data_IF_102870411061
#
_entry.id   IF_102870411061
#
_cell.length_a   1.000
_cell.length_b   1.000
_cell.length_c   1.000
_cell.angle_alpha   90.00
_cell.angle_beta   90.00
_cell.angle_gamma   90.00
#
_symmetry.space_group_name_H-M   'P 1'
#
loop_
_entity.id
_entity.type
_entity.pdbx_description
1 polymer ?
#
# COMPACT_ATOMS: atom_id res chain seq x y z
N UNK A 1 -13.21 -44.80 -76.82
CA UNK A 1 -14.00 -45.40 -75.07
C UNK A 1 -13.63 -44.04 -74.33
N UNK A 2 -13.97 -42.94 -74.15
CA UNK A 2 -15.17 -42.52 -73.65
C UNK A 2 -15.63 -42.64 -72.24
N UNK A 3 -15.47 -41.54 -71.62
CA UNK A 3 -15.61 -41.39 -70.00
C UNK A 3 -14.35 -41.34 -68.83
N UNK A 4 -14.14 -40.01 -68.35
CA UNK A 4 -14.30 -39.79 -66.96
C UNK A 4 -15.25 -38.47 -66.79
N UNK A 5 -16.01 -38.08 -65.68
CA UNK A 5 -16.73 -37.26 -65.57
C UNK A 5 -16.03 -36.01 -64.27
N UNK A 6 -15.72 -34.90 -64.71
CA UNK A 6 -15.72 -33.82 -64.07
C UNK A 6 -17.01 -33.55 -62.99
N UNK A 7 -16.80 -33.90 -61.51
CA UNK A 7 -17.77 -33.61 -60.85
C UNK A 7 -16.91 -32.88 -59.58
N UNK A 8 -17.43 -31.81 -59.04
CA UNK A 8 -17.00 -30.65 -57.63
C UNK A 8 -16.58 -29.55 -57.81
N UNK A 9 -18.06 -28.82 -58.05
CA UNK A 9 -16.99 -27.55 -57.14
C UNK A 9 -17.38 -27.40 -55.26
N UNK A 10 -16.71 -27.09 -55.18
CA UNK A 10 -16.07 -26.87 -53.63
C UNK A 10 -16.02 -25.07 -53.23
N UNK A 11 -17.23 -24.39 -52.79
CA UNK A 11 -17.32 -23.05 -52.65
C UNK A 11 -16.63 -23.36 -50.87
N UNK A 12 -15.11 -22.60 -51.15
CA UNK A 12 -14.49 -22.36 -49.88
C UNK A 12 -15.31 -21.88 -48.90
N UNK A 13 -15.81 -21.95 -47.61
CA UNK A 13 -16.14 -21.49 -46.58
C UNK A 13 -15.48 -21.55 -44.95
N UNK A 14 -14.30 -20.64 -44.95
CA UNK A 14 -13.39 -20.56 -43.80
C UNK A 14 -14.10 -19.90 -42.90
N UNK A 15 -15.03 -20.34 -42.01
CA UNK A 15 -15.52 -19.78 -40.67
C UNK A 15 -14.10 -19.69 -40.08
N UNK A 16 -13.58 -18.76 -40.42
CA UNK A 16 -12.56 -18.17 -39.23
C UNK A 16 -13.51 -17.73 -37.84
N UNK A 17 -13.67 -19.09 -37.05
CA UNK A 17 -14.33 -18.24 -35.37
C UNK A 17 -12.93 -17.21 -34.67
N UNK A 18 -13.20 -16.64 -35.08
CA UNK A 18 -12.05 -15.15 -34.30
C UNK A 18 -12.77 -15.38 -32.65
N UNK A 19 -12.50 -16.20 -31.89
CA UNK A 19 -12.56 -16.01 -30.54
C UNK A 19 -11.96 -14.93 -29.96
N UNK A 20 -12.49 -13.84 -30.07
CA UNK A 20 -11.97 -12.38 -29.36
C UNK A 20 -12.30 -13.05 -27.94
N UNK A 21 -11.21 -13.66 -26.64
CA UNK A 21 -11.38 -13.96 -25.59
C UNK A 21 -10.19 -12.65 -25.01
N UNK A 22 -11.29 -11.27 -25.42
CA UNK A 22 -10.80 -10.17 -24.54
C UNK A 22 -10.76 -10.25 -23.17
N UNK A 23 -9.41 -10.70 -22.60
CA UNK A 23 -9.18 -10.21 -21.53
C UNK A 23 -10.08 -8.92 -20.93
N UNK A 24 -11.43 -9.13 -20.23
CA UNK A 24 -11.71 -8.09 -19.74
C UNK A 24 -11.22 -7.77 -18.19
N UNK A 25 -9.98 -6.68 -18.84
CA UNK A 25 -9.21 -5.83 -17.63
C UNK A 25 -10.65 -5.30 -16.27
N UNK A 26 -10.42 -6.01 -15.23
CA UNK A 26 -11.05 -5.55 -14.15
C UNK A 26 -11.03 -3.64 -14.01
N UNK A 27 -12.45 -3.19 -14.06
CA UNK A 27 -12.35 -1.97 -13.52
C UNK A 27 -12.35 -1.36 -12.48
N UNK A 28 -11.70 -0.33 -12.57
CA UNK A 28 -11.34 0.24 -11.04
C UNK A 28 -12.49 0.34 -10.35
N UNK A 29 -12.18 -0.15 -9.19
CA UNK A 29 -13.51 0.31 -8.35
C UNK A 29 -13.15 1.11 -7.42
N UNK A 30 -14.70 2.08 -6.87
CA UNK A 30 -14.01 3.31 -6.37
C UNK A 30 -15.28 3.15 -5.15
N UNK A 31 -15.05 3.97 -4.12
CA UNK A 31 -15.43 3.80 -2.65
C UNK A 31 -15.63 5.24 -2.25
N UNK A 32 -16.96 5.65 -1.81
CA UNK A 32 -17.35 6.60 -0.84
C UNK A 32 -16.50 6.86 0.59
N UNK A 33 -16.79 8.43 0.68
CA UNK A 33 -16.44 8.43 1.77
C UNK A 33 -16.70 7.20 3.48
N UNK A 34 -17.35 6.73 3.48
CA UNK A 34 -18.17 5.90 4.38
C UNK A 34 -17.57 4.99 4.14
N UNK A 35 -17.60 4.20 2.87
CA UNK A 35 -16.95 3.14 2.81
C UNK A 35 -15.31 3.19 2.51
N UNK A 36 -15.06 3.91 2.79
CA UNK A 36 -13.35 4.61 2.76
C UNK A 36 -12.91 4.58 4.01
N UNK A 37 -14.06 5.33 4.97
CA UNK A 37 -13.62 5.38 6.50
C UNK A 37 -13.73 3.76 7.32
N UNK A 38 -14.59 2.95 6.91
CA UNK A 38 -14.79 1.47 7.32
C UNK A 38 -13.63 1.04 6.32
N UNK A 39 -13.08 1.13 5.57
CA UNK A 39 -11.79 0.43 5.08
C UNK A 39 -10.62 0.62 6.25
N UNK A 40 -10.59 2.11 6.52
CA UNK A 40 -9.24 2.69 7.25
C UNK A 40 -9.46 1.73 9.07
N UNK A 41 -10.67 1.82 9.21
CA UNK A 41 -10.33 1.06 10.64
C UNK A 41 -10.43 -0.42 10.36
N UNK A 42 -10.77 -1.29 9.66
CA UNK A 42 -10.75 -2.73 9.16
C UNK A 42 -9.47 -2.85 8.80
N UNK A 43 -8.47 -2.56 8.03
CA UNK A 43 -7.67 -2.30 7.83
C UNK A 43 -6.57 -2.29 9.02
N UNK A 44 -6.80 -1.10 9.86
CA UNK A 44 -5.96 -0.74 10.57
C UNK A 44 -5.65 -1.81 11.83
N UNK A 45 -6.37 -2.37 12.40
CA UNK A 45 -6.61 -3.89 12.96
C UNK A 45 -5.56 -4.96 12.63
N UNK A 46 -4.73 -4.85 11.55
CA UNK A 46 -3.97 -5.62 10.56
C UNK A 46 -2.21 -5.22 11.27
N UNK A 47 -2.38 -4.03 11.24
CA UNK A 47 -1.16 -3.30 11.79
C UNK A 47 -0.77 -2.82 13.35
N UNK A 48 0.16 -3.14 13.61
CA UNK A 48 0.82 -2.82 15.35
C UNK A 48 1.19 -1.50 15.30
N UNK A 49 1.19 -1.07 15.94
CA UNK A 49 1.68 0.67 16.48
C UNK A 49 2.36 0.11 17.59
N UNK A 50 3.42 1.81 17.95
CA UNK A 50 4.20 1.69 19.35
C UNK A 50 3.10 2.63 20.28
N UNK A 51 3.33 2.52 21.37
CA UNK A 51 2.51 2.73 22.35
C UNK A 51 2.50 4.54 22.52
N UNK A 52 1.62 5.17 22.84
CA UNK A 52 1.18 6.36 22.29
C UNK A 52 1.60 7.05 20.93
N UNK A 53 1.36 6.35 20.19
CA UNK A 53 1.76 6.18 18.60
C UNK A 53 0.65 5.68 17.92
N UNK A 54 -0.81 5.17 18.39
CA UNK A 54 -2.13 4.71 17.42
C UNK A 54 -2.64 5.82 17.19
N UNK A 55 -2.61 6.51 15.90
CA UNK A 55 -3.49 7.18 15.09
C UNK A 55 -5.22 7.51 15.35
N UNK A 56 -6.13 8.33 16.02
CA UNK A 56 -7.30 8.52 15.21
C UNK A 56 -7.58 8.39 14.12
N UNK A 57 -8.37 7.00 14.54
CA UNK A 57 -8.37 6.75 12.98
C UNK A 57 -9.64 6.98 12.39
N UNK A 58 -10.26 7.95 13.25
CA UNK A 58 -11.56 8.62 12.58
C UNK A 58 -11.39 10.34 11.66
N UNK A 59 -10.35 10.66 12.74
CA UNK A 59 -9.82 11.67 11.72
C UNK A 59 -9.10 11.20 10.84
N UNK A 60 -8.03 10.14 10.78
CA UNK A 60 -7.39 9.92 9.56
C UNK A 60 -8.25 9.92 8.82
N UNK A 61 -9.23 8.98 8.66
CA UNK A 61 -10.34 8.86 7.64
C UNK A 61 -10.75 9.70 6.81
N UNK A 62 -11.19 10.76 7.85
CA UNK A 62 -11.67 12.03 7.78
C UNK A 62 -10.76 12.95 6.41
N UNK A 63 -9.27 13.01 6.98
CA UNK A 63 -8.10 13.98 6.47
C UNK A 63 -7.79 13.34 5.52
N UNK A 64 -7.71 12.23 5.29
CA UNK A 64 -7.48 11.36 3.96
C UNK A 64 -8.55 10.84 3.14
N UNK A 65 -9.36 10.85 3.43
CA UNK A 65 -10.61 10.38 2.54
C UNK A 65 -11.01 11.37 1.67
N UNK A 66 -12.03 10.91 0.44
CA UNK A 66 -11.91 11.29 -0.57
C UNK A 66 -12.86 12.27 -0.65
N UNK A 67 -13.30 12.69 0.34
CA UNK A 67 -14.39 13.41 0.76
C UNK A 67 -15.95 13.79 -0.06
N UNK A 68 -16.23 14.55 -0.57
CA UNK A 68 -17.85 14.75 -1.52
C UNK A 68 -17.65 13.45 -2.76
N UNK A 69 -16.36 13.49 -2.89
CA UNK A 69 -15.74 12.14 -4.44
C UNK A 69 -15.42 10.83 -3.87
N UNK A 70 -14.74 10.29 -4.93
CA UNK A 70 -14.83 8.93 -4.55
C UNK A 70 -13.30 8.02 -4.67
N UNK A 71 -12.69 7.41 -3.87
CA UNK A 71 -11.24 6.56 -3.66
C UNK A 71 -11.53 5.58 -4.65
N UNK A 72 -10.41 4.56 -4.69
CA UNK A 72 -10.03 3.55 -5.52
C UNK A 72 -9.79 2.59 -4.17
N UNK A 73 -10.36 1.40 -4.10
CA UNK A 73 -10.41 0.59 -3.54
C UNK A 73 -8.94 0.26 -3.39
N UNK A 74 -8.62 0.05 -1.74
CA UNK A 74 -7.17 -0.12 -1.29
C UNK A 74 -6.28 0.91 -1.27
N UNK A 75 -6.99 2.23 -1.63
CA UNK A 75 -6.18 3.56 -1.55
C UNK A 75 -5.78 4.18 0.33
N UNK A 76 -6.90 3.35 1.51
CA UNK A 76 -6.85 3.54 2.87
C UNK A 76 -5.39 2.82 3.27
N UNK A 77 -4.96 1.88 2.69
CA UNK A 77 -3.49 1.19 2.44
C UNK A 77 -2.68 1.51 2.49
N UNK A 78 -2.72 2.92 1.78
CA UNK A 78 -1.50 4.01 1.35
C UNK A 78 -1.67 4.52 2.45
N UNK A 79 -2.33 5.40 2.65
CA UNK A 79 -2.42 6.46 4.11
C UNK A 79 -2.23 5.80 5.01
N UNK A 80 -2.56 4.57 5.54
CA UNK A 80 -2.46 3.48 6.67
C UNK A 80 -0.84 3.07 6.37
N UNK A 81 -0.33 2.77 5.42
CA UNK A 81 1.14 2.36 5.63
C UNK A 81 2.05 3.62 5.94
N UNK A 82 1.75 4.31 5.65
CA UNK A 82 2.63 5.76 5.55
C UNK A 82 2.52 6.41 7.23
N UNK A 83 1.03 6.24 7.89
CA UNK A 83 0.93 6.54 8.96
C UNK A 83 1.59 5.61 9.82
N UNK A 84 1.77 4.06 9.52
CA UNK A 84 2.79 3.43 10.39
C UNK A 84 3.87 3.56 10.25
N UNK A 85 4.61 3.61 9.02
CA UNK A 85 6.05 4.28 9.02
C UNK A 85 6.17 5.42 9.82
N UNK A 86 5.20 6.66 9.74
CA UNK A 86 5.32 7.83 10.84
C UNK A 86 5.61 7.51 12.35
N UNK A 87 4.33 6.35 12.81
CA UNK A 87 4.19 5.74 14.78
C UNK A 87 5.60 5.25 14.79
N UNK A 88 6.04 4.45 13.99
CA UNK A 88 6.98 3.39 13.97
C UNK A 88 8.65 4.57 14.00
N UNK A 89 8.73 5.56 14.12
CA UNK A 89 10.24 6.34 13.65
C UNK A 89 9.91 7.27 14.41
N UNK A 90 8.88 7.87 14.78
CA UNK A 90 8.58 8.87 16.49
C UNK A 90 8.85 7.81 17.32
N UNK A 91 8.46 6.73 17.46
CA UNK A 91 8.23 6.14 18.81
C UNK A 91 9.82 5.68 19.03
N UNK A 92 10.57 4.93 17.52
CA UNK A 92 11.93 4.81 17.83
C UNK A 92 12.70 6.02 18.31
N UNK A 93 12.47 7.40 18.04
CA UNK A 93 13.41 8.45 18.40
C UNK A 93 12.76 8.91 19.86
N UNK A 94 11.28 9.05 20.32
CA UNK A 94 11.30 8.81 21.41
C UNK A 94 11.37 7.87 22.59
N UNK A 95 11.93 6.60 21.99
CA UNK A 95 12.17 5.64 23.31
C UNK A 95 13.94 5.74 23.22
N UNK A 96 14.22 6.16 22.08
CA UNK A 96 15.89 6.79 22.60
C UNK A 96 15.88 8.06 23.08
N UNK A 97 14.97 9.09 23.27
CA UNK A 97 15.43 9.98 24.29
C UNK A 97 15.33 10.11 25.44
N UNK A 98 13.89 8.98 25.92
CA UNK A 98 14.06 8.58 27.34
C UNK A 98 14.60 7.10 27.81
N UNK A 99 15.36 6.96 26.79
CA UNK A 99 16.59 6.16 27.17
C UNK A 99 15.81 4.31 27.47
N UNK A 100 14.85 4.03 26.86
CA UNK A 100 13.79 2.81 26.76
C UNK A 100 14.85 1.83 25.82
N UNK A 101 15.76 1.23 26.06
CA UNK A 101 16.55 0.31 25.12
C UNK A 101 15.19 -0.71 24.56
N UNK A 102 14.56 -1.02 25.92
CA UNK A 102 13.26 -2.23 25.23
C UNK A 102 12.01 -1.93 24.03
N UNK A 103 12.03 -0.49 24.13
CA UNK A 103 10.78 -0.46 23.19
C UNK A 103 11.58 0.69 21.93
N UNK A 104 13.24 1.04 22.01
CA UNK A 104 14.05 1.05 21.13
C UNK A 104 14.17 -0.14 20.15
N UNK A 105 14.41 -1.33 20.90
CA UNK A 105 14.99 -1.91 20.26
C UNK A 105 13.50 -3.04 19.06
N UNK A 106 12.68 -3.14 19.42
CA UNK A 106 11.59 -3.06 18.81
C UNK A 106 11.05 -2.39 18.04
N UNK A 107 11.12 -1.10 18.09
CA UNK A 107 10.89 -0.18 17.20
C UNK A 107 12.18 -0.49 15.92
N UNK A 108 13.08 -0.81 15.99
CA UNK A 108 14.30 -0.71 15.23
C UNK A 108 13.82 -2.18 14.29
N UNK A 109 13.73 -3.25 15.39
CA UNK A 109 13.25 -4.14 14.82
C UNK A 109 12.22 -4.15 13.86
N UNK A 110 10.95 -3.72 13.78
CA UNK A 110 9.53 -3.11 12.73
C UNK A 110 10.35 -2.34 11.56
N UNK A 111 11.32 -1.19 11.81
CA UNK A 111 11.53 -0.04 10.91
C UNK A 111 12.54 -1.41 9.77
N UNK A 112 12.91 -2.27 10.08
CA UNK A 112 13.94 -2.89 9.77
C UNK A 112 13.29 -4.26 8.45
N UNK A 113 12.36 -4.73 9.82
CA UNK A 113 11.77 -6.09 8.73
C UNK A 113 10.30 -6.03 8.66
N UNK A 114 9.49 -5.00 9.08
CA UNK A 114 8.12 -4.41 8.73
C UNK A 114 8.01 -3.65 7.55
N UNK A 115 8.44 -2.45 7.74
CA UNK A 115 8.34 -1.38 6.98
C UNK A 115 8.67 -1.76 5.55
N UNK A 116 10.17 -2.02 4.92
CA UNK A 116 10.46 -2.38 3.48
C UNK A 116 9.76 -3.12 3.16
N UNK A 117 8.51 -3.94 3.35
CA UNK A 117 7.70 -4.69 2.74
C UNK A 117 6.29 -4.02 2.69
N UNK A 118 5.88 -3.02 3.28
CA UNK A 118 4.72 -2.36 2.71
C UNK A 118 4.95 -1.63 0.93
N UNK A 119 4.09 -1.82 0.67
CA UNK A 119 3.75 -0.92 -0.84
C UNK A 119 5.24 -2.12 -2.38
N UNK A 120 4.87 -2.97 -1.98
CA UNK A 120 5.93 -3.75 -2.62
C UNK A 120 6.00 -3.09 -4.40
N UNK A 121 4.72 -2.66 -4.63
CA UNK A 121 4.92 -1.80 -6.21
C UNK A 121 5.77 -0.97 -5.97
N UNK A 122 6.35 -0.36 -4.82
CA UNK A 122 6.77 0.86 -4.58
C UNK A 122 8.60 0.43 -3.78
N UNK A 123 9.18 -0.29 -5.16
CA UNK A 123 10.70 -0.47 -4.48
C UNK A 123 11.67 0.70 -4.20
N UNK A 124 11.11 1.39 -4.57
CA UNK A 124 12.38 2.87 -3.99
C UNK A 124 12.12 3.34 -2.54
N UNK A 125 10.13 3.45 -2.21
CA UNK A 125 9.69 3.31 -0.67
C UNK A 125 10.56 2.08 -0.44
N UNK A 126 10.17 0.94 -0.68
CA UNK A 126 11.18 -0.22 0.28
C UNK A 126 12.80 0.30 0.72
N UNK A 127 13.53 0.82 -0.52
CA UNK A 127 14.41 0.98 -0.35
C UNK A 127 14.63 2.14 0.79
N UNK A 128 14.39 3.12 0.27
CA UNK A 128 14.55 4.11 1.57
C UNK A 128 14.10 3.72 3.35
N UNK A 129 13.20 2.95 3.15
CA UNK A 129 12.72 1.94 4.29
C UNK A 129 13.64 1.29 5.12
N UNK A 130 15.10 0.39 4.32
CA UNK A 130 15.99 -0.18 4.43
C UNK A 130 16.76 0.90 5.15
N UNK A 131 17.13 1.66 3.94
CA UNK A 131 18.22 2.36 4.79
C UNK A 131 18.17 3.24 5.62
N UNK A 132 16.41 4.07 6.36
CA UNK A 132 16.16 4.60 7.03
C UNK A 132 16.33 3.35 8.25
N UNK A 133 16.45 2.21 8.56
CA UNK A 133 16.28 1.29 9.62
C UNK A 133 17.89 1.24 9.62
N UNK A 134 18.78 1.19 8.58
CA UNK A 134 20.29 0.55 8.81
C UNK A 134 20.84 1.93 9.29
N UNK A 135 20.40 3.10 9.28
CA UNK A 135 20.69 4.51 9.99
C UNK A 135 20.63 5.03 11.03
N UNK A 136 19.23 4.19 11.52
CA UNK A 136 18.32 4.28 12.76
C UNK A 136 19.71 3.30 13.76
N UNK A 137 19.89 2.01 13.45
CA UNK A 137 20.77 1.06 14.00
C UNK A 137 22.07 1.56 14.29
N UNK A 138 22.31 2.82 13.40
CA UNK A 138 23.98 3.16 13.26
C UNK A 138 23.81 4.64 14.44
N UNK A 139 22.30 4.56 14.79
CA UNK A 139 22.15 6.34 15.93
C UNK A 139 21.81 7.05 14.79
N UNK A 140 21.97 7.09 13.50
CA UNK A 140 21.72 8.43 12.86
C UNK A 140 20.01 8.70 12.71
N UNK A 141 19.33 9.42 12.79
CA UNK A 141 17.72 9.60 12.73
C UNK A 141 17.73 10.75 11.33
N UNK A 142 18.58 10.68 10.81
CA UNK A 142 18.05 11.90 10.15
C UNK A 142 17.11 11.77 8.76
N UNK A 143 17.15 9.97 8.09
CA UNK A 143 15.90 10.36 7.37
C UNK A 143 14.69 9.75 7.91
N UNK A 144 14.81 9.08 9.03
CA UNK A 144 13.38 8.67 10.01
C UNK A 144 12.79 10.13 10.42
N UNK A 145 13.76 11.57 10.47
CA UNK A 145 13.17 12.66 10.44
C UNK A 145 12.95 13.29 9.49
N UNK A 146 13.58 13.35 8.61
CA UNK A 146 13.02 13.64 7.23
C UNK A 146 11.52 12.59 6.66
N UNK A 147 12.05 11.88 6.84
CA UNK A 147 10.34 11.23 6.41
C UNK A 147 9.04 11.75 6.97
N UNK A 148 9.44 11.90 8.74
CA UNK A 148 8.56 12.68 9.81
C UNK A 148 8.24 13.66 9.35
N UNK A 149 9.07 14.58 8.82
CA UNK A 149 8.56 16.08 8.68
C UNK A 149 7.73 16.23 7.67
N UNK A 150 7.88 15.43 6.21
CA UNK A 150 7.40 15.30 5.35
C UNK A 150 5.81 14.83 4.83
N UNK A 151 5.46 13.59 5.97
CA UNK A 151 4.64 13.00 6.00
C UNK A 151 3.74 13.28 7.21
N UNK A 152 4.08 13.38 8.33
CA UNK A 152 3.32 13.04 9.77
C UNK A 152 2.61 14.21 10.25
N UNK A 153 2.70 15.13 9.93
CA UNK A 153 2.31 16.36 10.35
C UNK A 153 0.80 16.61 10.63
N UNK A 154 0.00 15.94 9.73
CA UNK A 154 -1.89 15.48 9.80
C UNK A 154 -2.09 14.62 10.51
N UNK A 155 -1.19 14.06 11.44
CA UNK A 155 -2.00 12.63 11.71
C UNK A 155 -2.35 13.24 13.45
N UNK A 156 -3.11 12.62 14.09
CA UNK A 156 -3.44 13.08 15.26
C UNK A 156 -3.44 11.50 15.83
N UNK A 157 -2.62 11.67 17.18
CA UNK A 157 -1.87 10.21 17.77
C UNK A 157 -3.26 10.10 19.06
N UNK A 158 -3.09 9.16 19.63
CA UNK A 158 -3.84 8.30 20.82
C UNK A 158 -3.39 7.97 21.84
#
# INVERSE_FOLDING_TARGET
>A
MVERKLTALLPISLVAVALLAGCATPQPQFVDQGQYAKAVRDSASKLTWPDGRTPDLDVLAEKSGPGPDKAPVGSERIVLEMTNACAWYLGWEDARKRGDQAAESTALKVMDEVLPKFSPEDPDGQRYARETAAKAKAGNGSLAADYVANNCESVVWK
#
